data_IF_037361024457
#
_entry.id   IF_037361024457
#
_cell.length_a   1.000
_cell.length_b   1.000
_cell.length_c   1.000
_cell.angle_alpha   90.00
_cell.angle_beta   90.00
_cell.angle_gamma   90.00
#
_symmetry.space_group_name_H-M   'P 1'
#
loop_
_entity.id
_entity.type
_entity.pdbx_description
1 polymer ?
#
# COMPACT_ATOMS: atom_id res chain seq x y z
N UNK A 1 7.01 -33.60 31.13
CA UNK A 1 6.24 -32.92 30.00
C UNK A 1 7.27 -32.84 29.08
N UNK A 2 7.30 -33.12 27.72
CA UNK A 2 8.46 -32.46 26.96
C UNK A 2 8.18 -30.77 26.67
N UNK A 3 9.08 -30.60 26.95
CA UNK A 3 8.85 -29.02 27.06
C UNK A 3 8.94 -28.23 26.04
N UNK A 4 8.64 -27.54 25.82
CA UNK A 4 9.36 -26.58 23.99
C UNK A 4 10.45 -26.63 24.48
N UNK A 5 11.08 -26.46 22.93
CA UNK A 5 12.10 -25.88 22.71
C UNK A 5 12.44 -24.97 22.15
N UNK A 6 13.28 -23.67 22.35
CA UNK A 6 13.26 -22.19 21.98
C UNK A 6 14.78 -22.84 20.96
N UNK A 7 14.70 -22.11 19.80
CA UNK A 7 15.54 -22.65 19.35
C UNK A 7 16.67 -20.98 18.32
N UNK A 8 16.03 -20.04 18.92
CA UNK A 8 16.39 -18.56 18.36
C UNK A 8 15.36 -17.63 18.42
N UNK A 9 15.79 -16.07 18.91
CA UNK A 9 15.51 -15.32 19.08
C UNK A 9 15.71 -13.96 18.33
N UNK A 10 14.95 -13.67 17.22
CA UNK A 10 15.46 -12.38 16.04
C UNK A 10 15.05 -10.91 16.98
N UNK A 11 15.84 -10.09 17.12
CA UNK A 11 14.74 -8.76 17.29
C UNK A 11 14.69 -8.26 16.23
N UNK A 12 13.26 -7.59 15.89
CA UNK A 12 13.10 -7.00 14.96
C UNK A 12 14.12 -6.02 14.79
N UNK A 13 14.51 -5.00 13.51
CA UNK A 13 15.34 -4.03 13.64
C UNK A 13 14.59 -2.92 13.52
N UNK A 14 13.43 -2.60 13.07
CA UNK A 14 12.53 -1.59 14.22
C UNK A 14 12.77 -1.24 15.24
N UNK A 15 12.84 -2.41 16.43
CA UNK A 15 12.62 -2.29 17.76
C UNK A 15 11.48 -2.27 18.38
N UNK A 16 10.43 -2.68 17.26
CA UNK A 16 9.06 -3.57 17.45
C UNK A 16 8.87 -3.84 18.54
N UNK A 17 9.68 -5.03 18.34
CA UNK A 17 9.10 -6.40 18.75
C UNK A 17 10.24 -7.45 18.46
N UNK A 18 10.19 -8.76 18.77
CA UNK A 18 11.23 -10.12 18.20
C UNK A 18 10.21 -11.08 17.44
N UNK A 19 10.94 -12.31 16.94
CA UNK A 19 10.13 -13.49 16.23
C UNK A 19 11.14 -14.87 16.92
N UNK A 20 10.26 -15.76 17.61
CA UNK A 20 11.08 -16.53 18.61
C UNK A 20 10.76 -17.63 17.45
N UNK A 21 11.42 -18.63 17.48
CA UNK A 21 11.45 -19.66 16.63
C UNK A 21 11.51 -20.83 17.71
N UNK A 22 10.39 -21.77 17.65
CA UNK A 22 9.84 -22.65 18.43
C UNK A 22 10.17 -24.40 17.69
N UNK A 23 10.20 -25.31 18.33
CA UNK A 23 9.86 -26.41 18.40
C UNK A 23 9.04 -27.10 19.27
N UNK A 24 7.82 -27.48 18.61
CA UNK A 24 6.86 -28.39 19.62
C UNK A 24 7.40 -29.63 19.57
N UNK A 25 7.29 -30.17 21.24
CA UNK A 25 7.00 -31.79 21.73
C UNK A 25 6.89 -32.53 20.75
N UNK A 26 6.80 -34.19 20.86
CA UNK A 26 6.02 -34.85 20.18
C UNK A 26 4.63 -35.63 21.15
N UNK A 27 3.84 -36.13 20.74
CA UNK A 27 2.36 -36.20 21.28
C UNK A 27 1.08 -34.96 20.52
N UNK A 28 1.48 -34.48 18.97
CA UNK A 28 0.29 -33.85 18.36
C UNK A 28 0.13 -32.70 18.57
N UNK A 29 0.80 -31.60 19.82
CA UNK A 29 -0.13 -30.51 19.65
C UNK A 29 0.23 -29.66 18.26
N UNK A 30 -0.12 -29.00 18.16
CA UNK A 30 -0.96 -28.68 16.67
C UNK A 30 -0.16 -27.07 16.81
N UNK A 31 -0.08 -26.25 15.26
CA UNK A 31 -0.06 -24.56 15.74
C UNK A 31 -1.24 -24.05 15.92
N UNK A 32 -2.45 -25.00 15.39
CA UNK A 32 -3.74 -23.59 16.20
C UNK A 32 -3.65 -23.90 17.49
N UNK A 33 -3.60 -25.30 17.86
CA UNK A 33 -4.15 -24.40 19.43
C UNK A 33 -2.87 -23.68 20.36
N UNK A 34 -1.57 -23.56 19.88
CA UNK A 34 -0.35 -22.28 19.93
C UNK A 34 -1.41 -21.23 19.38
N UNK A 35 -2.08 -20.96 18.42
CA UNK A 35 -2.20 -19.36 17.83
C UNK A 35 -3.98 -19.25 18.77
N UNK A 36 -4.68 -20.66 19.02
CA UNK A 36 -5.59 -19.87 19.98
C UNK A 36 -5.49 -19.56 21.35
N UNK A 37 -4.21 -19.92 21.68
CA UNK A 37 -3.86 -18.84 22.96
C UNK A 37 -2.62 -18.03 23.20
N UNK A 38 -2.99 -17.16 21.95
CA UNK A 38 -1.87 -16.01 22.03
C UNK A 38 -2.33 -15.21 22.85
N UNK A 39 -3.66 -14.79 22.88
CA UNK A 39 -4.42 -14.11 24.01
C UNK A 39 -3.50 -14.11 25.35
N UNK A 40 -4.10 -15.64 25.86
CA UNK A 40 -3.22 -15.81 27.29
C UNK A 40 -1.72 -15.65 26.88
N UNK A 41 -1.11 -15.74 26.37
CA UNK A 41 0.04 -15.92 25.95
C UNK A 41 0.53 -13.97 25.92
N UNK A 42 -0.07 -13.25 25.52
CA UNK A 42 -0.06 -11.86 25.85
C UNK A 42 0.07 -11.16 27.03
N UNK A 43 -1.30 -11.92 27.44
CA UNK A 43 -1.21 -11.26 29.51
C UNK A 43 -0.59 -12.09 30.14
N UNK A 44 0.15 -13.30 29.54
CA UNK A 44 1.28 -13.91 30.46
C UNK A 44 2.68 -12.83 30.55
N UNK A 45 2.95 -12.93 29.43
CA UNK A 45 3.77 -11.23 28.73
C UNK A 45 3.61 -10.04 29.05
N UNK A 46 2.38 -9.56 29.79
CA UNK A 46 2.20 -8.37 30.64
C UNK A 46 2.53 -7.37 29.22
N UNK A 47 1.71 -7.92 27.82
CA UNK A 47 2.13 -6.92 26.75
C UNK A 47 1.19 -5.54 26.68
N UNK A 48 1.43 -4.39 26.53
CA UNK A 48 0.49 -3.09 26.26
C UNK A 48 -0.67 -3.25 25.33
N UNK A 49 -1.61 -2.66 25.35
CA UNK A 49 -2.94 -2.35 24.60
C UNK A 49 -2.18 -2.31 23.03
N UNK A 50 -2.63 -3.03 21.87
CA UNK A 50 -2.53 -2.95 20.63
C UNK A 50 -1.57 -3.59 20.24
N UNK A 51 -0.45 -4.39 21.37
CA UNK A 51 0.04 -5.18 20.90
C UNK A 51 0.15 -6.78 20.98
N UNK A 52 0.55 -7.71 20.34
CA UNK A 52 0.11 -8.80 20.56
C UNK A 52 1.09 -10.17 19.97
N UNK A 53 0.18 -11.33 19.71
CA UNK A 53 1.44 -12.14 19.47
C UNK A 53 0.27 -12.61 17.74
N UNK A 54 1.81 -13.12 16.94
CA UNK A 54 1.16 -13.92 15.55
C UNK A 54 2.25 -15.46 15.54
N UNK A 55 1.26 -16.21 15.04
CA UNK A 55 1.52 -17.96 14.79
C UNK A 55 2.44 -18.04 13.26
N UNK A 56 2.88 -18.10 13.19
CA UNK A 56 3.34 -18.37 11.50
C UNK A 56 4.07 -19.95 11.59
N UNK A 57 4.13 -20.67 10.45
CA UNK A 57 4.41 -21.93 10.36
C UNK A 57 5.94 -21.44 9.96
N UNK A 58 6.53 -22.18 10.53
CA UNK A 58 7.86 -22.90 10.57
C UNK A 58 8.29 -23.86 9.03
N UNK A 59 10.00 -24.24 9.03
CA UNK A 59 10.44 -24.83 8.30
C UNK A 59 9.65 -26.31 7.95
N UNK A 60 9.06 -26.43 9.31
CA UNK A 60 8.34 -27.93 9.32
C UNK A 60 7.49 -27.94 10.12
N UNK A 61 6.33 -28.85 10.31
CA UNK A 61 5.07 -29.01 10.88
C UNK A 61 5.15 -29.00 12.65
N UNK A 62 6.51 -29.30 13.59
CA UNK A 62 7.34 -29.19 14.46
C UNK A 62 7.43 -27.64 14.98
N UNK A 63 7.92 -26.79 13.86
CA UNK A 63 8.34 -25.40 13.73
C UNK A 63 7.69 -24.58 13.53
N UNK A 64 7.03 -23.18 15.05
CA UNK A 64 6.74 -22.35 14.32
C UNK A 64 7.49 -21.26 14.78
N UNK A 65 7.07 -20.05 14.01
CA UNK A 65 7.59 -18.88 14.49
C UNK A 65 7.16 -17.90 15.25
N UNK A 66 6.91 -17.25 16.02
CA UNK A 66 6.12 -16.70 16.86
C UNK A 66 6.48 -15.29 17.00
N UNK A 67 5.75 -14.32 16.03
CA UNK A 67 6.12 -13.15 15.89
C UNK A 67 5.56 -12.19 17.37
N UNK A 68 6.14 -11.50 18.11
CA UNK A 68 5.87 -10.67 19.51
C UNK A 68 6.33 -9.41 19.04
N UNK A 69 5.01 -8.56 19.33
CA UNK A 69 4.92 -7.14 18.96
C UNK A 69 4.64 -6.49 20.83
N UNK A 70 6.16 -5.58 20.96
CA UNK A 70 6.11 -5.36 22.16
C UNK A 70 6.04 -3.64 22.29
N UNK A 71 5.83 -2.91 21.35
CA UNK A 71 5.16 -1.57 20.79
C UNK A 71 3.91 -1.62 19.73
N UNK A 72 3.98 -0.81 19.53
CA UNK A 72 2.17 -0.54 18.67
C UNK A 72 2.40 1.15 18.33
N UNK A 73 2.23 1.24 17.13
CA UNK A 73 1.88 2.71 16.31
C UNK A 73 0.17 3.13 16.83
N UNK A 74 -0.42 2.27 17.38
CA UNK A 74 -1.82 2.55 17.46
C UNK A 74 -2.40 3.70 18.55
N UNK A 75 -2.92 4.73 17.54
CA UNK A 75 -3.24 5.78 18.19
C UNK A 75 -1.98 6.92 18.73
N UNK A 76 -0.90 6.35 17.75
CA UNK A 76 0.36 7.49 17.56
C UNK A 76 -0.07 8.32 15.94
N UNK A 77 0.22 9.60 15.79
CA UNK A 77 0.29 10.17 14.36
C UNK A 77 1.68 9.60 13.68
N UNK A 78 1.31 9.18 12.32
CA UNK A 78 2.82 8.84 11.78
C UNK A 78 2.68 9.93 10.77
N UNK A 79 3.63 11.33 10.37
CA UNK A 79 3.35 11.76 9.53
C UNK A 79 3.70 11.30 8.20
N UNK A 80 3.41 11.43 6.86
CA UNK A 80 3.64 11.10 5.80
C UNK A 80 5.16 12.01 5.59
N UNK A 81 6.04 10.74 4.72
CA UNK A 81 7.56 11.24 4.80
C UNK A 81 7.84 12.34 3.70
N UNK A 82 7.61 13.49 3.98
CA UNK A 82 7.49 14.35 2.60
C UNK A 82 8.96 14.17 2.26
N UNK A 83 9.91 14.47 2.75
CA UNK A 83 11.07 14.40 2.91
C UNK A 83 11.61 13.27 1.52
N UNK A 84 10.87 11.69 1.49
CA UNK A 84 11.35 11.17 0.54
C UNK A 84 10.78 11.44 -0.88
N UNK A 85 9.79 12.39 -1.23
CA UNK A 85 9.37 13.16 -2.45
C UNK A 85 10.21 14.05 -2.74
N UNK A 86 11.17 14.31 -2.49
CA UNK A 86 12.62 14.60 -3.28
C UNK A 86 12.63 14.04 -4.39
N UNK A 87 13.19 12.62 -3.95
CA UNK A 87 13.40 11.86 -5.07
C UNK A 87 11.93 11.20 -5.85
N UNK A 88 12.28 11.73 -7.80
CA UNK A 88 11.82 11.40 -8.40
C UNK A 88 11.75 9.42 -8.59
N UNK A 89 10.80 8.70 -8.80
CA UNK A 89 10.57 7.32 -8.83
C UNK A 89 9.81 6.75 -10.17
N UNK A 90 9.74 5.37 -10.15
CA UNK A 90 8.80 4.98 -11.05
C UNK A 90 8.07 3.70 -11.01
N UNK A 91 6.53 3.92 -11.66
CA UNK A 91 5.50 2.82 -10.84
C UNK A 91 6.13 1.47 -11.32
N UNK A 92 7.28 1.37 -12.11
CA UNK A 92 8.30 -0.26 -11.97
C UNK A 92 8.39 -0.51 -10.67
N UNK A 93 8.39 0.48 -9.67
CA UNK A 93 9.17 -0.05 -8.11
C UNK A 93 8.22 0.34 -7.39
N UNK A 94 8.02 -1.32 -6.61
CA UNK A 94 7.33 -1.05 -5.31
C UNK A 94 6.94 0.05 -4.55
N UNK A 95 5.80 0.44 -4.43
CA UNK A 95 5.84 1.91 -3.55
C UNK A 95 5.32 1.64 -2.07
N UNK A 96 6.05 2.12 -0.95
CA UNK A 96 5.57 1.99 0.25
C UNK A 96 4.59 2.67 0.40
N UNK A 97 3.36 2.06 1.03
CA UNK A 97 1.92 2.36 1.39
C UNK A 97 1.62 2.32 2.99
N UNK A 98 2.23 1.43 3.16
CA UNK A 98 1.86 1.52 4.90
C UNK A 98 3.05 1.02 5.59
N UNK A 99 3.19 1.08 6.88
CA UNK A 99 3.75 0.07 7.82
C UNK A 99 3.04 -0.59 8.84
N UNK A 100 4.03 -1.62 8.68
CA UNK A 100 3.13 -3.13 9.20
C UNK A 100 3.34 -2.67 10.38
N UNK A 101 3.29 -3.80 11.71
CA UNK A 101 3.16 -3.86 13.18
C UNK A 101 4.82 -4.61 13.36
N UNK A 102 5.32 -4.77 12.68
CA UNK A 102 7.02 -5.29 12.97
C UNK A 102 7.70 -4.21 12.52
N UNK A 103 7.07 -2.64 12.06
CA UNK A 103 7.52 -1.57 11.98
C UNK A 103 8.16 -1.61 10.80
N UNK A 104 7.98 -2.35 9.70
CA UNK A 104 8.49 -3.09 8.33
C UNK A 104 7.85 -1.70 7.27
N UNK A 105 8.16 -1.59 6.25
CA UNK A 105 6.94 -0.82 5.19
C UNK A 105 6.26 -1.69 4.18
N UNK A 106 4.96 -1.89 4.39
CA UNK A 106 4.14 -2.75 3.65
C UNK A 106 4.04 -1.91 1.92
N UNK A 107 4.76 -1.95 1.16
CA UNK A 107 5.01 -2.35 -0.19
C UNK A 107 3.63 -2.65 -1.27
N UNK A 108 3.64 -1.86 -2.14
CA UNK A 108 2.25 -2.04 -3.23
C UNK A 108 3.23 -1.97 -4.67
N UNK A 109 2.87 -3.02 -5.61
CA UNK A 109 3.96 -3.41 -6.68
C UNK A 109 2.34 -2.97 -7.93
N UNK A 110 1.98 -1.66 -7.72
CA UNK A 110 1.02 -0.67 -8.43
C UNK A 110 0.98 -1.20 -9.68
N UNK A 111 2.10 -2.12 -10.54
CA UNK A 111 1.85 -1.91 -12.07
C UNK A 111 1.20 -3.41 -12.09
N UNK A 112 1.88 -4.33 -11.19
CA UNK A 112 1.25 -5.61 -11.23
C UNK A 112 -0.18 -6.19 -10.58
N UNK A 113 -0.77 -5.18 -9.25
CA UNK A 113 -1.86 -5.61 -8.38
C UNK A 113 -2.73 -4.23 -8.98
N UNK A 114 -4.17 -5.04 -9.15
CA UNK A 114 -5.04 -4.50 -8.63
C UNK A 114 -5.91 -4.34 -7.23
N UNK A 115 -5.98 -3.20 -6.60
CA UNK A 115 -6.23 -2.89 -4.58
C UNK A 115 -7.56 -2.43 -4.47
N UNK A 116 -8.21 -3.48 -3.61
CA UNK A 116 -9.49 -3.08 -3.00
C UNK A 116 -9.23 -2.98 -1.97
N UNK A 117 -9.19 -1.68 -1.25
CA UNK A 117 -9.04 -1.29 0.25
C UNK A 117 -10.82 -1.18 0.66
N UNK A 118 -11.15 -1.58 1.79
CA UNK A 118 -12.34 -1.60 2.58
C UNK A 118 -11.66 -1.62 4.15
N UNK A 119 -13.33 -0.60 4.76
CA UNK A 119 -12.82 -0.34 6.04
C UNK A 119 -14.19 0.80 6.40
N UNK A 120 -14.74 0.91 7.82
CA UNK A 120 -15.49 0.84 8.14
C UNK A 120 -15.38 3.00 8.37
N UNK A 121 -16.69 3.87 8.06
CA UNK A 121 -16.05 5.33 8.41
C UNK A 121 -15.18 5.60 9.61
N UNK A 122 -14.06 6.12 9.21
CA UNK A 122 -12.98 7.06 10.48
C UNK A 122 -12.19 5.82 10.43
N UNK A 123 -11.68 5.12 9.70
CA UNK A 123 -10.80 3.70 9.54
C UNK A 123 -9.31 4.45 8.83
N UNK A 124 -9.09 6.00 8.61
CA UNK A 124 -8.35 5.98 7.64
C UNK A 124 -8.03 5.47 6.41
N UNK A 125 -9.30 5.66 5.87
CA UNK A 125 -9.34 4.76 4.33
C UNK A 125 -9.26 5.92 3.16
N UNK A 126 -9.95 7.44 3.51
CA UNK A 126 -9.21 8.02 2.79
C UNK A 126 -8.05 8.98 2.75
N UNK A 127 -7.38 8.75 4.26
CA UNK A 127 -6.16 9.13 4.12
C UNK A 127 -5.19 8.54 3.37
N UNK A 128 -5.17 6.99 3.54
CA UNK A 128 -4.33 6.21 3.00
C UNK A 128 -4.71 6.32 1.30
N UNK A 129 -5.59 6.51 0.86
CA UNK A 129 -5.69 6.92 -0.75
C UNK A 129 -4.78 8.24 -1.06
N UNK A 130 -4.87 9.29 -0.08
CA UNK A 130 -4.03 10.36 0.06
C UNK A 130 -2.67 10.11 -0.05
N UNK A 131 -2.10 9.17 0.74
CA UNK A 131 -0.85 8.48 0.69
C UNK A 131 -0.45 7.84 -0.63
N UNK A 132 -1.61 7.19 -1.42
CA UNK A 132 -1.11 6.16 -2.64
C UNK A 132 -1.04 7.48 -3.56
N UNK A 133 -1.93 8.46 -3.79
CA UNK A 133 -2.18 9.73 -4.63
C UNK A 133 -0.46 9.82 -4.50
N UNK A 134 -0.20 10.62 -3.40
CA UNK A 134 1.24 11.23 -3.19
C UNK A 134 2.03 10.35 -3.54
N UNK A 135 2.34 8.97 -3.36
CA UNK A 135 3.14 7.98 -4.25
C UNK A 135 3.07 7.99 -5.40
N UNK A 136 1.90 7.66 -6.22
CA UNK A 136 1.86 7.76 -7.66
C UNK A 136 2.37 9.58 -8.14
N UNK A 137 2.19 10.20 -7.71
CA UNK A 137 2.65 11.38 -8.33
C UNK A 137 3.83 11.81 -7.69
N UNK A 138 4.75 10.81 -6.97
CA UNK A 138 6.11 10.77 -6.80
C UNK A 138 7.05 10.00 -8.31
N UNK A 139 5.94 9.50 -8.62
CA UNK A 139 6.60 8.77 -10.38
C UNK A 139 6.59 9.91 -11.29
N UNK A 140 7.57 9.32 -12.54
CA UNK A 140 7.61 10.10 -13.59
C UNK A 140 6.55 9.72 -15.05
N UNK A 141 6.28 8.19 -14.51
CA UNK A 141 5.64 7.81 -15.47
C UNK A 141 4.41 7.15 -15.18
N UNK A 142 3.12 7.82 -14.62
CA UNK A 142 1.94 7.87 -14.15
C UNK A 142 0.70 8.64 -14.76
N UNK A 143 -0.31 8.32 -14.69
CA UNK A 143 -1.54 9.81 -14.85
C UNK A 143 -2.29 9.15 -13.95
N UNK A 144 -2.63 10.13 -12.68
CA UNK A 144 -3.32 10.07 -11.89
C UNK A 144 -5.24 9.87 -12.32
N UNK A 145 -6.03 8.93 -12.24
CA UNK A 145 -7.34 9.30 -12.51
C UNK A 145 -8.26 9.32 -11.24
N UNK A 146 -9.14 9.92 -11.37
CA UNK A 146 -9.58 9.72 -9.76
C UNK A 146 -11.04 10.18 -10.08
N UNK A 147 -11.88 9.11 -9.76
CA UNK A 147 -13.71 8.93 -9.34
C UNK A 147 -13.92 9.24 -8.33
N UNK A 148 -14.30 9.66 -7.90
CA UNK A 148 -15.34 10.34 -6.29
C UNK A 148 -16.10 11.28 -6.21
N UNK A 149 -17.55 10.06 -6.87
CA UNK A 149 -18.81 10.87 -6.55
C UNK A 149 -19.31 11.35 -5.18
N UNK A 150 -18.43 11.65 -4.56
CA UNK A 150 -18.78 12.25 -3.40
C UNK A 150 -17.91 13.89 -3.41
N UNK A 151 -18.58 14.89 -4.42
CA UNK A 151 -18.12 15.90 -4.94
C UNK A 151 -16.61 15.93 -5.38
N UNK A 152 -16.20 15.15 -5.81
CA UNK A 152 -14.83 15.07 -6.58
C UNK A 152 -13.46 15.07 -4.77
N UNK A 153 -14.16 15.17 -3.41
CA UNK A 153 -13.57 15.67 -2.52
C UNK A 153 -12.20 15.06 -2.78
N UNK A 154 -11.65 13.80 -2.98
CA UNK A 154 -10.34 13.26 -3.27
C UNK A 154 -8.93 13.51 -4.01
N UNK A 155 -9.63 14.27 -5.41
CA UNK A 155 -8.76 14.67 -5.80
C UNK A 155 -8.79 16.34 -6.02
N UNK A 156 -9.92 17.09 -5.45
CA UNK A 156 -9.87 18.30 -5.43
C UNK A 156 -8.39 18.99 -4.45
N UNK A 157 -8.18 18.82 -3.34
CA UNK A 157 -6.84 19.14 -2.74
C UNK A 157 -5.59 19.48 -3.96
N UNK A 158 -5.60 18.38 -4.81
CA UNK A 158 -4.31 17.82 -5.45
C UNK A 158 -4.58 19.33 -6.94
N UNK A 159 -6.19 19.22 -7.41
CA UNK A 159 -6.69 20.03 -8.40
C UNK A 159 -6.60 21.85 -7.82
N UNK A 160 -6.93 22.07 -6.80
CA UNK A 160 -6.50 23.25 -5.84
C UNK A 160 -4.98 23.44 -5.83
N UNK A 161 -4.30 22.97 -5.54
CA UNK A 161 -2.93 23.31 -5.16
C UNK A 161 -2.34 24.04 -6.48
N UNK A 162 -2.67 23.39 -7.67
CA UNK A 162 -2.52 23.86 -8.93
C UNK A 162 -3.23 25.00 -9.70
N UNK A 163 -4.37 25.13 -8.85
CA UNK A 163 -5.25 26.00 -9.55
C UNK A 163 -4.41 27.38 -8.59
N UNK A 164 -4.46 27.11 -7.69
CA UNK A 164 -3.35 28.51 -7.28
C UNK A 164 -2.36 29.00 -7.73
N UNK A 165 -1.25 27.81 -7.75
CA UNK A 165 -0.27 28.44 -8.22
C UNK A 165 -0.62 28.60 -9.49
N UNK A 166 -1.52 28.46 -10.50
CA UNK A 166 -2.07 29.20 -11.40
C UNK A 166 -2.24 30.62 -11.56
N UNK A 167 -2.19 30.91 -10.60
CA UNK A 167 -3.49 32.11 -10.46
C UNK A 167 -1.65 33.03 -9.83
N UNK A 168 -0.95 32.24 -9.01
CA UNK A 168 0.31 33.77 -9.02
C UNK A 168 1.90 32.85 -9.64
N UNK A 169 2.16 33.93 -10.02
CA UNK A 169 2.93 34.33 -11.84
C UNK A 169 4.07 33.79 -10.77
N UNK A 170 4.58 33.63 -9.61
CA UNK A 170 5.81 33.46 -8.93
C UNK A 170 5.73 31.62 -8.59
N UNK A 171 4.50 31.02 -8.50
CA UNK A 171 4.32 29.50 -8.25
C UNK A 171 4.04 28.98 -9.43
N UNK A 172 3.73 29.46 -10.73
CA UNK A 172 3.18 28.82 -11.17
C UNK A 172 4.12 27.87 -12.32
N UNK A 173 5.66 28.08 -12.45
CA UNK A 173 6.34 27.43 -13.02
C UNK A 173 6.97 26.17 -11.71
N UNK A 174 6.31 26.50 -10.66
CA UNK A 174 6.50 25.45 -9.58
C UNK A 174 5.57 23.91 -9.49
N UNK A 175 4.30 24.47 -10.56
CA UNK A 175 3.18 23.28 -10.02
C UNK A 175 2.55 23.74 -11.71
N UNK A 176 3.83 22.94 -12.42
CA UNK A 176 3.18 23.50 -14.06
C UNK A 176 1.95 22.53 -14.83
N UNK A 177 1.74 21.37 -14.01
CA UNK A 177 0.77 20.40 -13.89
C UNK A 177 0.11 20.32 -12.95
N UNK A 178 -1.67 19.64 -13.04
CA UNK A 178 -2.22 19.22 -11.76
C UNK A 178 -2.20 17.97 -11.33
N UNK A 179 -2.30 17.46 -9.68
CA UNK A 179 -2.01 16.53 -9.66
C UNK A 179 -2.85 15.39 -9.81
N UNK A 180 -3.83 15.58 -10.31
CA UNK A 180 -4.48 14.79 -10.62
C UNK A 180 -5.08 14.67 -11.83
N UNK A 181 -5.10 13.98 -13.27
CA UNK A 181 -5.10 14.14 -14.72
C UNK A 181 -6.29 14.33 -15.06
N UNK A 182 -7.14 13.23 -14.24
CA UNK A 182 -8.30 13.62 -14.28
C UNK A 182 -9.68 13.35 -13.39
N UNK A 183 -10.16 13.91 -13.31
CA UNK A 183 -11.07 13.70 -11.78
C UNK A 183 -12.65 13.64 -12.41
N UNK A 184 -13.25 12.66 -12.09
CA UNK A 184 -14.69 12.43 -12.14
C UNK A 184 -15.32 11.85 -11.08
N UNK A 185 -16.27 13.60 -10.61
CA UNK A 185 -17.02 13.65 -9.88
C UNK A 185 -18.28 13.44 -10.10
N UNK A 186 -18.89 12.80 -11.24
CA UNK A 186 -20.32 12.29 -11.45
C UNK A 186 -20.19 11.33 -12.38
N UNK A 187 -21.61 10.28 -11.88
CA UNK A 187 -21.68 8.87 -13.10
C UNK A 187 -21.21 9.72 -14.63
N UNK A 188 -21.63 10.60 -15.12
CA UNK A 188 -21.50 10.53 -16.43
C UNK A 188 -19.92 10.99 -16.96
N UNK A 189 -19.69 11.66 -16.31
CA UNK A 189 -18.05 11.97 -16.39
C UNK A 189 -17.23 10.36 -15.93
N UNK A 190 -17.59 10.19 -14.75
CA UNK A 190 -17.00 8.35 -14.40
C UNK A 190 -16.78 7.69 -15.78
N UNK A 191 -18.71 7.25 -16.20
CA UNK A 191 -18.45 6.72 -17.54
C UNK A 191 -17.72 7.26 -18.50
N UNK A 192 -17.53 8.21 -18.66
CA UNK A 192 -16.24 8.89 -19.81
C UNK A 192 -15.21 8.89 -19.67
N UNK A 193 -14.81 8.81 -18.96
CA UNK A 193 -13.48 8.82 -18.02
C UNK A 193 -13.42 6.87 -18.76
N UNK A 194 -14.23 5.85 -17.86
CA UNK A 194 -14.08 4.76 -17.92
C UNK A 194 -14.05 4.32 -19.80
N UNK A 195 -14.70 4.61 -20.51
CA UNK A 195 -15.27 4.91 -21.97
C UNK A 195 -13.57 5.08 -22.28
N UNK A 196 -13.03 5.90 -22.46
CA UNK A 196 -11.78 6.56 -22.41
C UNK A 196 -10.60 5.68 -22.24
N UNK A 197 -10.63 5.37 -21.00
CA UNK A 197 -9.60 4.15 -20.38
C UNK A 197 -9.63 2.68 -21.40
N UNK A 198 -10.88 2.58 -21.35
CA UNK A 198 -11.19 0.79 -22.47
C UNK A 198 -10.69 1.69 -23.91
N UNK A 199 -10.71 2.12 -24.63
CA UNK A 199 -10.00 3.00 -25.80
C UNK A 199 -8.82 2.84 -26.02
N UNK A 200 -7.92 3.72 -25.11
CA UNK A 200 -6.66 3.56 -24.64
C UNK A 200 -6.25 2.02 -25.00
N UNK A 201 -6.89 1.57 -23.64
CA UNK A 201 -5.86 0.30 -23.26
C UNK A 201 -6.35 -0.73 -24.66
N UNK A 202 -7.53 -0.76 -25.64
CA UNK A 202 -7.40 -1.27 -26.92
C UNK A 202 -6.40 -0.96 -28.07
N UNK A 203 -5.75 0.63 -27.84
CA UNK A 203 -4.87 0.93 -29.08
C UNK A 203 -3.84 0.48 -28.65
N UNK A 204 -3.31 0.14 -27.16
CA UNK A 204 -1.93 -0.09 -26.67
C UNK A 204 -1.91 -1.02 -26.98
N UNK A 205 -2.55 -2.12 -26.97
CA UNK A 205 -2.41 -3.08 -27.31
C UNK A 205 -1.71 -3.77 -28.63
N UNK A 206 -2.85 -3.01 -29.29
CA UNK A 206 -2.17 -3.39 -31.05
C UNK A 206 -1.01 -2.20 -31.59
N UNK A 207 -1.12 -0.62 -31.07
CA UNK A 207 0.05 -0.26 -31.18
C UNK A 207 1.50 -0.64 -30.69
N UNK A 208 1.45 -1.22 -29.96
CA UNK A 208 2.71 -1.35 -28.46
C UNK A 208 3.45 -2.81 -28.77
N UNK A 209 2.79 -3.65 -29.47
CA UNK A 209 2.88 -4.85 -29.99
C UNK A 209 4.27 -5.62 -29.85
N UNK A 210 5.51 -4.29 -30.93
CA UNK A 210 6.56 -4.77 -31.34
C UNK A 210 7.04 -4.18 -30.09
N UNK A 211 6.96 -3.50 -29.23
CA UNK A 211 7.61 -2.77 -28.15
C UNK A 211 7.66 -3.76 -26.88
N UNK A 212 6.35 -4.65 -27.03
CA UNK A 212 6.28 -5.52 -25.61
C UNK A 212 7.09 -7.00 -26.03
N UNK A 213 7.11 -6.84 -27.43
CA UNK A 213 8.19 -8.14 -27.89
C UNK A 213 9.53 -8.15 -27.67
N UNK A 214 10.30 -6.71 -27.70
CA UNK A 214 11.19 -5.84 -27.68
C UNK A 214 11.78 -6.28 -26.84
N UNK A 215 10.80 -5.60 -25.20
CA UNK A 215 11.23 -5.92 -24.29
C UNK A 215 10.94 -7.54 -23.38
N UNK A 216 10.50 -8.57 -24.13
CA UNK A 216 10.09 -9.65 -24.04
C UNK A 216 9.32 -9.71 -22.24
N UNK A 217 8.13 -8.81 -22.23
CA UNK A 217 7.53 -9.35 -21.16
C UNK A 217 5.77 -8.99 -22.25
N UNK A 218 4.84 -9.68 -21.17
CA UNK A 218 3.61 -9.75 -21.69
C UNK A 218 2.80 -8.47 -21.33
N UNK A 219 3.17 -8.12 -20.22
CA UNK A 219 2.35 -6.17 -20.12
C UNK A 219 3.37 -5.46 -20.87
N UNK A 220 2.07 -4.04 -21.51
CA UNK A 220 3.41 -3.02 -21.58
C UNK A 220 4.12 -2.55 -20.67
N UNK A 221 5.54 -2.40 -21.40
CA UNK A 221 6.76 -1.78 -20.34
C UNK A 221 5.80 -0.16 -20.73
N UNK A 222 6.33 0.27 -19.31
CA UNK A 222 5.54 1.10 -19.12
C UNK A 222 6.90 2.56 -19.20
N UNK A 223 7.01 3.66 -19.32
CA UNK A 223 7.81 4.93 -18.95
C UNK A 223 7.22 6.47 -19.22
N UNK A 224 7.89 7.42 -19.03
CA UNK A 224 7.28 8.68 -19.17
C UNK A 224 6.80 8.95 -20.26
N UNK A 225 7.50 8.64 -21.60
CA UNK A 225 6.49 8.45 -23.41
C UNK A 225 5.50 7.97 -22.81
N UNK A 226 5.11 6.64 -22.59
CA UNK A 226 4.01 5.59 -22.09
C UNK A 226 3.79 5.58 -20.82
N UNK A 227 2.59 5.81 -20.47
CA UNK A 227 2.54 6.41 -18.63
C UNK A 227 1.68 5.15 -18.40
N UNK A 228 1.70 4.86 -17.40
CA UNK A 228 0.63 4.11 -16.44
C UNK A 228 -0.73 5.09 -16.10
N UNK A 229 -1.46 4.54 -16.24
CA UNK A 229 -2.67 5.41 -16.06
C UNK A 229 -3.62 4.76 -14.66
N UNK A 230 -3.09 5.37 -13.96
CA UNK A 230 -3.98 4.82 -12.46
C UNK A 230 -5.61 5.41 -12.13
N UNK A 231 -6.49 4.48 -11.89
CA UNK A 231 -7.67 4.96 -11.71
C UNK A 231 -7.97 4.66 -10.50
N UNK A 232 -7.87 5.61 -9.36
CA UNK A 232 -8.31 5.12 -8.26
C UNK A 232 -9.99 5.89 -7.92
N UNK A 233 -10.79 5.06 -7.36
CA UNK A 233 -11.95 5.05 -6.81
C UNK A 233 -12.43 5.36 -5.95
N UNK A 234 -12.52 6.42 -5.17
CA UNK A 234 -13.66 6.56 -3.86
C UNK A 234 -15.34 6.20 -3.98
N UNK A 235 -15.84 5.63 -2.95
CA UNK A 235 -16.62 5.57 -2.68
C UNK A 235 -17.53 4.01 -3.12
N UNK A 236 -17.44 3.39 -2.67
CA UNK A 236 -18.43 1.85 -2.69
C UNK A 236 -19.70 2.39 -2.12
N UNK A 237 -20.89 2.14 -2.62
CA UNK A 237 -22.12 2.91 -2.06
C UNK A 237 -22.97 1.45 -1.79
#
# INVERSE_FOLDING_TARGET
MEDVTVLGIEHWPSGMGYTVEIELPEGGVTRKQVADRTDALASDLDLPNGCGLQVLPGISRRRLLIEVATKTYQGQEIPFPVEEMAETTTINNPAPIALLSDGWRAELDMRKASTVVAGGTGSGKRNWLQTLIARLLQTNDTLVWVIDLNAGSLGLPWLHAWREAQTDPERRDEVPAPGVDWLASTPAEAKLMLDAAIAIANTRKIAYQQHMRDEDDDKLPVSPQIPEIVIIMDESA
#
